data_IF_041167484090
#
_entry.id   IF_041167484090
#
_cell.length_a   1.000
_cell.length_b   1.000
_cell.length_c   1.000
_cell.angle_alpha   90.00
_cell.angle_beta   90.00
_cell.angle_gamma   90.00
#
_symmetry.space_group_name_H-M   'P 1'
#
loop_
_entity.id
_entity.type
_entity.pdbx_description
1 polymer ?
#
# COMPACT_ATOMS: atom_id res chain seq x y z
N UNK A 1 -11.52 -18.17 -1.15
CA UNK A 1 -10.54 -19.29 -2.32
C UNK A 1 -9.30 -18.67 -1.16
N UNK A 2 -9.21 -19.62 -0.78
CA UNK A 2 -7.74 -19.72 0.35
C UNK A 2 -6.61 -20.52 -0.77
N UNK A 3 -5.25 -20.26 -0.32
CA UNK A 3 -3.94 -20.70 -1.14
C UNK A 3 -3.26 -21.09 0.48
N UNK A 4 -2.65 -21.94 0.32
CA UNK A 4 -1.41 -22.01 1.22
C UNK A 4 -0.32 -21.86 1.11
N UNK A 5 -0.04 -21.26 2.05
CA UNK A 5 1.88 -20.84 2.31
C UNK A 5 2.21 -21.77 3.09
N UNK A 6 3.10 -22.37 3.01
CA UNK A 6 4.37 -22.90 3.71
C UNK A 6 5.51 -22.14 3.63
N UNK A 7 5.91 -22.15 5.43
CA UNK A 7 7.28 -21.52 5.27
C UNK A 7 7.96 -21.79 6.59
N UNK A 8 9.14 -22.21 6.80
CA UNK A 8 9.99 -22.93 7.75
C UNK A 8 10.16 -22.09 8.79
N UNK A 9 9.52 -22.32 10.46
CA UNK A 9 10.08 -21.49 11.32
C UNK A 9 10.38 -22.16 12.16
N UNK A 10 11.13 -21.85 13.18
CA UNK A 10 11.65 -22.34 14.42
C UNK A 10 11.09 -23.29 14.98
N UNK A 11 11.36 -24.61 15.63
CA UNK A 11 10.35 -25.59 16.10
C UNK A 11 9.48 -25.02 17.51
N UNK A 12 10.47 -24.03 18.62
CA UNK A 12 10.56 -23.64 19.48
C UNK A 12 9.10 -22.50 19.57
N UNK A 13 9.12 -22.09 18.47
CA UNK A 13 8.24 -21.19 18.00
C UNK A 13 6.91 -21.50 17.59
N UNK A 14 6.83 -22.14 16.71
CA UNK A 14 5.86 -22.77 16.63
C UNK A 14 5.03 -23.42 18.12
N UNK A 15 5.99 -23.95 18.88
CA UNK A 15 5.60 -25.14 19.90
C UNK A 15 5.13 -24.23 20.96
N UNK A 16 5.43 -23.21 20.52
CA UNK A 16 5.39 -22.19 22.54
C UNK A 16 4.03 -21.46 21.61
N UNK A 17 3.94 -21.08 20.27
CA UNK A 17 2.49 -20.06 19.95
C UNK A 17 1.38 -21.08 19.81
N UNK A 18 1.67 -22.39 20.02
CA UNK A 18 0.25 -23.44 20.16
C UNK A 18 -0.04 -23.86 21.85
N UNK A 19 1.51 -23.70 22.90
CA UNK A 19 0.96 -23.71 24.13
C UNK A 19 0.10 -22.46 24.31
N UNK A 20 0.40 -21.62 23.81
CA UNK A 20 -0.15 -19.99 23.87
C UNK A 20 -1.52 -20.03 23.43
N UNK A 21 -2.20 -21.03 22.82
CA UNK A 21 -3.46 -21.02 22.18
C UNK A 21 -3.36 -19.60 20.74
N UNK A 22 -2.40 -19.58 20.39
CA UNK A 22 -2.35 -18.64 19.17
C UNK A 22 -2.71 -19.04 17.85
N UNK A 23 -3.28 -18.46 17.49
CA UNK A 23 -4.39 -18.87 16.18
C UNK A 23 -3.28 -18.00 15.22
N UNK A 24 -2.51 -19.29 14.70
CA UNK A 24 -1.51 -19.14 13.42
C UNK A 24 -2.05 -18.72 12.70
N UNK A 25 -2.88 -19.33 12.31
CA UNK A 25 -3.94 -19.20 10.53
C UNK A 25 -4.19 -17.69 10.29
N UNK A 26 -5.03 -16.68 11.66
CA UNK A 26 -5.58 -15.52 12.07
C UNK A 26 -4.52 -14.79 12.25
N UNK A 27 -3.51 -15.19 12.81
CA UNK A 27 -2.33 -13.99 12.95
C UNK A 27 -1.54 -13.73 11.55
N UNK A 28 -1.35 -15.35 10.80
CA UNK A 28 -0.34 -14.65 9.29
C UNK A 28 -1.47 -14.12 8.24
N UNK A 29 -2.71 -14.07 8.54
CA UNK A 29 -3.53 -13.54 7.66
C UNK A 29 -3.75 -12.03 7.91
N UNK A 30 -4.30 -11.30 9.06
CA UNK A 30 -3.93 -10.14 9.87
C UNK A 30 -2.60 -9.63 9.40
N UNK A 31 -1.34 -10.58 9.88
CA UNK A 31 -0.45 -9.77 9.71
C UNK A 31 -0.17 -9.33 7.90
N UNK A 32 -0.42 -10.53 7.21
CA UNK A 32 -0.06 -10.39 6.18
C UNK A 32 -1.32 -8.75 5.16
N UNK A 33 -2.53 -9.54 5.56
CA UNK A 33 -3.06 -7.92 5.28
C UNK A 33 -2.54 -6.84 5.58
N UNK A 34 -2.41 -6.40 7.04
CA UNK A 34 -1.76 -5.05 7.16
C UNK A 34 -0.75 -4.90 6.50
N UNK A 35 0.20 -5.70 6.02
CA UNK A 35 1.42 -5.44 5.43
C UNK A 35 1.45 -4.98 4.32
N UNK A 36 0.60 -5.63 3.56
CA UNK A 36 0.49 -5.39 1.93
C UNK A 36 -0.24 -3.89 2.34
N UNK A 37 -1.18 -3.76 3.01
CA UNK A 37 -1.70 -2.01 3.10
C UNK A 37 -0.92 -1.31 3.27
N UNK A 38 -0.45 -1.28 4.66
CA UNK A 38 1.16 -0.30 4.85
C UNK A 38 1.87 -0.64 3.94
N UNK A 39 2.09 -1.31 2.57
CA UNK A 39 3.25 -1.05 1.73
C UNK A 39 2.13 -0.53 0.60
N UNK A 40 1.07 -0.41 -0.06
CA UNK A 40 0.30 -0.13 -0.59
C UNK A 40 0.04 1.74 -0.43
N UNK A 41 -0.09 1.98 0.91
CA UNK A 41 -0.39 3.22 1.16
C UNK A 41 1.28 3.94 1.56
N UNK A 42 1.93 3.78 1.69
CA UNK A 42 3.69 3.82 1.11
C UNK A 42 3.69 4.24 0.14
N UNK A 43 3.60 3.83 -0.85
CA UNK A 43 3.75 3.50 -2.46
C UNK A 43 2.63 5.11 -3.12
N UNK A 44 1.66 5.07 -2.33
CA UNK A 44 0.98 6.25 -3.07
C UNK A 44 1.01 7.44 -2.18
N UNK A 45 1.59 7.67 -0.89
CA UNK A 45 2.37 8.56 -0.37
C UNK A 45 3.52 8.97 -1.44
N UNK A 46 4.50 8.18 -1.95
CA UNK A 46 5.26 8.37 -2.57
C UNK A 46 5.26 8.87 -4.00
N UNK A 47 4.05 8.73 -4.90
CA UNK A 47 3.85 8.64 -5.63
C UNK A 47 3.12 10.51 -5.52
N UNK A 48 2.49 10.73 -4.77
CA UNK A 48 2.02 11.74 -4.62
C UNK A 48 2.70 12.98 -4.19
N UNK A 49 3.71 12.74 -3.29
CA UNK A 49 4.88 13.54 -2.99
C UNK A 49 6.26 13.67 -4.75
N UNK A 50 5.89 12.77 -5.31
CA UNK A 50 6.77 12.80 -6.57
C UNK A 50 5.70 13.98 -7.27
N UNK A 51 4.33 13.61 -7.10
CA UNK A 51 3.65 14.72 -8.15
C UNK A 51 3.39 15.98 -7.82
N UNK A 52 3.24 16.56 -6.15
CA UNK A 52 3.69 17.44 -6.01
C UNK A 52 4.97 18.24 -6.04
N UNK A 53 5.64 17.61 -6.10
CA UNK A 53 7.38 17.89 -6.15
C UNK A 53 7.55 18.39 -7.28
N UNK A 54 7.09 18.18 -8.44
CA UNK A 54 7.51 18.09 -10.07
C UNK A 54 5.95 19.39 -10.15
N UNK A 55 5.11 19.81 -9.68
CA UNK A 55 4.01 20.30 -9.80
C UNK A 55 4.63 21.33 -9.01
N UNK A 56 5.66 21.83 -8.12
CA UNK A 56 6.12 22.97 -7.17
C UNK A 56 6.24 23.57 -8.14
N UNK A 57 7.14 23.65 -9.47
CA UNK A 57 7.20 24.89 -10.32
C UNK A 57 5.89 25.51 -11.02
N UNK A 58 4.58 24.91 -10.86
CA UNK A 58 3.50 25.50 -11.69
C UNK A 58 2.70 26.33 -10.62
N UNK A 59 2.44 27.60 -11.31
CA UNK A 59 1.69 28.29 -10.18
C UNK A 59 -0.36 27.27 -10.55
N UNK A 60 -1.27 27.83 -9.34
CA UNK A 60 -2.81 27.28 -9.52
C UNK A 60 -3.06 27.59 -10.99
N UNK A 61 -3.14 29.12 -11.54
CA UNK A 61 -3.51 29.81 -12.27
C UNK A 61 -2.84 29.56 -13.62
N UNK A 62 -1.54 28.53 -14.00
CA UNK A 62 -0.98 28.11 -14.87
C UNK A 62 -1.64 26.78 -15.65
N UNK A 63 -1.73 26.38 -14.06
CA UNK A 63 -2.73 24.67 -14.24
C UNK A 63 -4.42 24.95 -14.38
N UNK A 64 -4.58 25.85 -14.16
CA UNK A 64 -5.90 25.58 -14.95
C UNK A 64 -6.18 26.14 -15.87
N UNK A 65 -5.13 27.36 -16.72
CA UNK A 65 -5.08 27.70 -17.82
C UNK A 65 -5.15 26.32 -18.57
N UNK A 66 -3.93 25.55 -18.76
CA UNK A 66 -3.42 24.10 -19.63
C UNK A 66 -5.08 23.53 -19.19
N UNK A 67 -5.27 23.63 -18.01
CA UNK A 67 -6.58 22.54 -17.94
C UNK A 67 -7.50 22.80 -19.32
N UNK A 68 -8.37 24.32 -18.94
CA UNK A 68 -9.60 24.93 -19.70
C UNK A 68 -8.88 24.54 -20.99
N UNK A 69 -7.39 24.89 -21.48
CA UNK A 69 -7.08 24.85 -22.77
C UNK A 69 -7.52 23.17 -23.42
N UNK A 70 -7.12 22.22 -22.69
CA UNK A 70 -6.90 21.14 -22.88
C UNK A 70 -8.71 20.49 -22.87
N UNK A 71 -9.09 21.16 -22.44
CA UNK A 71 -11.05 20.54 -22.29
C UNK A 71 -11.37 21.01 -24.31
N UNK A 72 -11.15 22.54 -24.28
CA UNK A 72 -11.65 23.27 -25.28
C UNK A 72 -11.21 22.25 -26.36
N UNK A 73 -10.07 21.49 -26.72
CA UNK A 73 -9.52 20.85 -28.02
C UNK A 73 -10.05 19.33 -27.63
N UNK A 74 -10.73 19.01 -27.04
CA UNK A 74 -11.18 18.19 -26.89
C UNK A 74 -13.12 17.90 -27.51
N UNK A 75 -13.35 18.66 -28.20
CA UNK A 75 -14.57 19.47 -28.62
C UNK A 75 -14.49 19.91 -30.68
#
# INVERSE_FOLDING_TARGET
>A
MSVVVSVRVRRELKEEAERLGIDLRRLVEETLKREVERRRRARFEEAVDTIVQGMNPVSEEEFVKVVREWRRKRI
#
